data_IF_147508587404
#
_entry.id   IF_147508587404
#
_cell.length_a   1.000
_cell.length_b   1.000
_cell.length_c   1.000
_cell.angle_alpha   90.00
_cell.angle_beta   90.00
_cell.angle_gamma   90.00
#
_symmetry.space_group_name_H-M   'P 1'
#
loop_
_entity.id
_entity.type
_entity.pdbx_description
1 polymer ?
#
# COMPACT_ATOMS: atom_id res chain seq x y z
N UNK A 1 -5.69 -6.88 30.37
CA UNK A 1 -5.12 -5.69 30.49
C UNK A 1 -4.16 -5.00 29.27
N UNK A 2 -5.52 -4.51 28.22
CA UNK A 2 -4.64 -4.34 26.79
C UNK A 2 -4.05 -2.95 27.34
N UNK A 3 -3.09 -2.94 28.34
CA UNK A 3 -2.71 -1.66 28.21
C UNK A 3 -2.15 -0.67 27.08
N UNK A 4 -2.72 0.56 26.96
CA UNK A 4 -2.34 1.22 26.16
C UNK A 4 -1.24 1.68 24.76
N UNK A 5 -0.23 0.94 25.19
CA UNK A 5 0.79 0.45 24.32
C UNK A 5 0.82 -0.11 23.17
N UNK A 6 -0.26 -1.19 23.73
CA UNK A 6 -1.01 -2.40 22.39
C UNK A 6 -1.29 -1.07 21.28
N UNK A 7 -2.84 -0.40 21.69
CA UNK A 7 -4.01 0.04 20.81
C UNK A 7 -2.83 0.91 19.58
N UNK A 8 -1.94 1.99 20.34
CA UNK A 8 -0.98 2.95 19.89
C UNK A 8 -0.26 2.15 18.57
N UNK A 9 0.64 0.97 19.04
CA UNK A 9 1.87 0.27 18.27
C UNK A 9 0.51 -0.31 16.92
N UNK A 10 -0.86 -1.36 16.84
CA UNK A 10 -1.39 -1.02 16.15
C UNK A 10 -1.92 0.21 15.62
N UNK A 11 -2.44 1.05 15.90
CA UNK A 11 -2.38 1.99 15.30
C UNK A 11 -1.35 2.65 14.44
N UNK A 12 -0.38 2.37 14.92
CA UNK A 12 0.62 3.23 13.70
C UNK A 12 1.55 2.32 12.95
N UNK A 13 0.75 1.01 13.29
CA UNK A 13 1.15 -0.12 11.93
C UNK A 13 0.34 -0.24 11.27
N UNK A 14 -0.71 -0.15 11.28
CA UNK A 14 -1.98 -0.24 10.26
C UNK A 14 -1.46 1.27 9.52
N UNK A 15 -1.36 2.39 9.90
CA UNK A 15 -0.82 3.75 9.09
C UNK A 15 0.10 3.66 8.68
N UNK A 16 1.35 2.51 8.74
CA UNK A 16 2.35 2.52 8.25
C UNK A 16 1.93 1.48 6.49
N UNK A 17 1.05 0.82 6.55
CA UNK A 17 0.57 -0.24 5.75
C UNK A 17 -0.15 1.08 4.74
N UNK A 18 -1.36 2.00 5.21
CA UNK A 18 -1.91 2.75 4.50
C UNK A 18 -1.11 3.66 3.89
N UNK A 19 -0.08 4.18 4.01
CA UNK A 19 0.66 5.04 3.57
C UNK A 19 1.47 4.72 2.37
N UNK A 20 1.70 3.10 2.52
CA UNK A 20 2.79 2.65 1.57
C UNK A 20 1.82 2.11 0.25
N UNK A 21 0.55 1.89 0.54
CA UNK A 21 -0.42 1.54 -0.44
C UNK A 21 -0.92 3.12 -1.15
N UNK A 22 -0.96 4.25 -0.15
CA UNK A 22 -0.92 5.72 -0.57
C UNK A 22 -0.13 6.28 -1.90
N UNK A 23 1.29 6.01 -1.43
CA UNK A 23 2.83 6.50 -1.89
C UNK A 23 2.48 5.57 -3.59
N UNK A 24 2.15 3.95 -3.20
CA UNK A 24 2.58 3.45 -4.56
C UNK A 24 1.31 3.54 -5.49
N UNK A 25 -0.24 4.49 -5.04
CA UNK A 25 -1.20 4.59 -5.48
C UNK A 25 -0.83 6.21 -6.51
N UNK A 26 -0.33 7.10 -5.67
CA UNK A 26 0.43 7.94 -6.26
C UNK A 26 1.16 8.37 -7.43
N UNK A 27 2.28 7.14 -7.08
CA UNK A 27 3.26 6.59 -8.35
C UNK A 27 2.64 6.32 -9.76
N UNK A 28 1.13 5.34 -9.32
CA UNK A 28 0.76 5.11 -10.55
C UNK A 28 -0.47 5.92 -11.27
N UNK A 29 -0.71 6.76 -10.37
CA UNK A 29 -1.19 8.15 -10.69
C UNK A 29 -0.20 8.74 -12.02
N UNK A 30 0.94 9.32 -11.41
CA UNK A 30 1.90 10.17 -12.22
C UNK A 30 1.74 9.28 -13.17
N UNK A 31 2.57 8.24 -13.43
CA UNK A 31 3.14 7.29 -14.53
C UNK A 31 1.48 7.36 -15.63
N UNK A 32 0.15 6.91 -15.16
CA UNK A 32 -0.39 7.22 -16.19
C UNK A 32 -0.87 8.74 -16.91
N UNK A 33 -0.76 9.80 -15.53
CA UNK A 33 -0.49 10.89 -16.36
C UNK A 33 0.37 11.32 -17.42
N UNK A 34 1.35 10.72 -16.78
CA UNK A 34 2.89 10.82 -18.16
C UNK A 34 2.88 9.78 -19.43
N UNK A 35 1.86 8.63 -18.84
CA UNK A 35 1.74 8.30 -20.43
C UNK A 35 0.63 8.88 -21.54
N UNK A 36 -0.22 9.21 -20.84
CA UNK A 36 -1.38 10.22 -21.85
C UNK A 36 -0.74 11.08 -21.77
N UNK A 37 0.10 12.16 -21.49
CA UNK A 37 0.76 13.07 -22.01
C UNK A 37 1.63 12.67 -23.28
N UNK A 38 2.49 11.84 -23.04
CA UNK A 38 3.62 11.52 -23.97
C UNK A 38 2.75 10.41 -25.19
N UNK A 39 1.61 10.22 -24.82
CA UNK A 39 1.17 8.99 -25.99
C UNK A 39 1.96 7.60 -25.83
N UNK A 40 2.73 7.56 -24.48
CA UNK A 40 3.98 6.06 -25.24
C UNK A 40 2.96 5.13 -23.69
N UNK A 41 2.14 4.34 -24.41
CA UNK A 41 2.10 3.22 -23.64
C UNK A 41 3.42 1.96 -22.92
N UNK A 42 4.44 2.33 -23.62
CA UNK A 42 5.36 1.34 -23.08
C UNK A 42 5.87 2.16 -21.63
N UNK A 43 5.42 3.18 -21.25
CA UNK A 43 5.58 3.58 -19.74
C UNK A 43 4.03 3.23 -18.80
N UNK A 44 3.37 2.16 -19.03
CA UNK A 44 2.61 0.84 -18.61
C UNK A 44 3.68 0.16 -18.12
N UNK A 45 5.05 -0.30 -19.04
CA UNK A 45 5.74 -1.48 -18.11
C UNK A 45 6.44 -1.33 -16.65
N UNK A 46 6.33 0.01 -16.37
CA UNK A 46 7.21 0.87 -15.43
C UNK A 46 5.82 0.73 -14.10
N UNK A 47 4.63 0.79 -14.44
CA UNK A 47 3.77 0.36 -13.36
C UNK A 47 3.33 -0.93 -12.75
N UNK A 48 3.72 -2.00 -13.32
CA UNK A 48 4.25 -3.50 -13.01
C UNK A 48 4.65 -3.34 -11.26
N UNK A 49 5.72 -2.78 -11.08
CA UNK A 49 6.22 -2.60 -9.79
C UNK A 49 5.33 -2.19 -8.63
N UNK A 50 4.62 -1.05 -9.30
CA UNK A 50 3.88 -0.62 -8.32
C UNK A 50 2.79 -1.32 -8.11
N UNK A 51 2.01 -1.72 -9.04
CA UNK A 51 0.95 -2.21 -8.47
C UNK A 51 1.38 -3.65 -7.92
N UNK A 52 2.21 -4.52 -8.39
CA UNK A 52 2.98 -5.86 -7.05
C UNK A 52 3.18 -5.18 -5.93
N UNK A 53 3.55 -3.99 -5.60
CA UNK A 53 4.12 -3.58 -4.24
C UNK A 53 2.62 -3.14 -3.10
N UNK A 54 1.77 -2.27 -4.13
CA UNK A 54 0.20 -2.30 -3.37
C UNK A 54 -0.60 -3.89 -2.58
N UNK A 55 -0.48 -4.57 -3.47
CA UNK A 55 -0.59 -6.10 -3.61
C UNK A 55 -0.09 -6.87 -2.66
N UNK A 56 1.05 -6.48 -2.59
CA UNK A 56 1.98 -7.27 -1.46
C UNK A 56 1.45 -6.58 -0.12
N UNK A 57 1.86 -5.25 0.11
CA UNK A 57 1.07 -4.17 1.29
C UNK A 57 0.24 -4.99 1.81
N UNK A 58 -1.85 -4.50 0.94
CA UNK A 58 -2.56 -4.95 1.15
C UNK A 58 -2.63 -6.46 1.79
N UNK A 59 -1.89 -7.37 0.76
CA UNK A 59 -1.74 -8.63 1.57
C UNK A 59 -1.02 -8.96 2.51
N UNK A 60 -0.36 -8.23 2.94
CA UNK A 60 0.74 -8.09 4.68
C UNK A 60 -0.29 -7.41 5.16
N UNK A 61 -1.21 -6.41 5.07
CA UNK A 61 -2.16 -5.75 6.06
C UNK A 61 -3.26 -6.30 6.61
N UNK A 62 -3.88 -7.37 5.14
CA UNK A 62 -4.75 -8.37 5.56
C UNK A 62 -4.69 -9.45 6.66
N UNK A 63 -3.23 -9.80 6.35
CA UNK A 63 -2.51 -10.89 7.18
C UNK A 63 -2.51 -10.51 8.83
N UNK A 64 -2.00 -9.59 8.86
CA UNK A 64 -2.13 -8.77 10.24
C UNK A 64 -3.56 -8.48 10.67
N UNK A 65 -3.85 -8.18 10.52
CA UNK A 65 -5.30 -8.01 10.62
C UNK A 65 -6.16 -9.21 11.37
N UNK A 66 -5.75 -10.07 10.42
CA UNK A 66 -6.29 -11.24 10.71
C UNK A 66 -5.53 -11.94 12.12
N UNK A 67 -4.50 -11.91 12.01
CA UNK A 67 -3.41 -12.22 13.29
C UNK A 67 -4.09 -11.62 14.69
N UNK A 68 -4.50 -10.27 14.47
CA UNK A 68 -5.00 -9.42 15.94
C UNK A 68 -6.64 -10.35 16.23
N UNK A 69 -7.47 -10.67 15.35
CA UNK A 69 -8.73 -11.28 15.70
C UNK A 69 -8.49 -13.14 16.18
N UNK A 70 -7.38 -13.12 15.61
CA UNK A 70 -7.35 -15.02 16.25
C UNK A 70 -6.72 -15.48 17.12
N UNK A 71 -6.11 -14.05 18.11
CA UNK A 71 -6.09 -14.58 19.70
C UNK A 71 -7.23 -14.48 20.40
#
# INVERSE_FOLDING_TARGET
MILLVDISMLHDMALNFENYIEIDSEHLCEKRIEMYEKKDADILREVIPALNAIIYDAEKYKGWILEQFDK
#
